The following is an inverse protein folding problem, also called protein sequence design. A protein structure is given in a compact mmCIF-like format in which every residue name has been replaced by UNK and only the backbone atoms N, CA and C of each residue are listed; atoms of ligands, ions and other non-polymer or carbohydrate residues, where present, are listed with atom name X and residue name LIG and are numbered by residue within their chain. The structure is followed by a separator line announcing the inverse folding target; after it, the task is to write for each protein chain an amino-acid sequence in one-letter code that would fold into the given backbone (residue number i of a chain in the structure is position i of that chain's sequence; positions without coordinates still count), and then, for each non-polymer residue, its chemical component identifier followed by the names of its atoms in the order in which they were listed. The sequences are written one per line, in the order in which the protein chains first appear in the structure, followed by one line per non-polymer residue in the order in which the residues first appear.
data_IF_352209030372
#
_entry.id   IF_352209030372
#
_cell.length_a   1.000
_cell.length_b   1.000
_cell.length_c   1.000
_cell.angle_alpha   90.00
_cell.angle_beta   90.00
_cell.angle_gamma   90.00
#
_symmetry.space_group_name_H-M   'P 1'
#
loop_
_entity.id
_entity.type
_entity.pdbx_description
1 polymer ?
#
# COMPACT_ATOMS: atom_id res chain seq x y z
N UNK A 1 -14.14 -2.51 -9.84
CA UNK A 1 -12.43 -2.02 -10.18
C UNK A 1 -11.87 -0.88 -11.22
N UNK A 2 -12.56 -0.24 -12.09
CA UNK A 2 -12.26 0.60 -13.48
C UNK A 2 -11.60 1.86 -12.17
N UNK A 3 -12.71 2.49 -10.90
CA UNK A 3 -12.70 3.69 -10.47
C UNK A 3 -10.91 3.14 -9.59
N UNK A 4 -10.89 2.11 -8.89
CA UNK A 4 -9.48 2.08 -7.88
C UNK A 4 -8.01 1.96 -9.23
N UNK A 5 -8.64 1.32 -10.43
CA UNK A 5 -7.25 1.50 -11.24
C UNK A 5 -7.07 3.11 -11.37
N UNK A 6 -7.85 3.78 -11.88
CA UNK A 6 -7.96 5.16 -12.09
C UNK A 6 -7.18 6.13 -11.40
N UNK A 7 -7.38 5.60 -10.15
CA UNK A 7 -6.81 6.74 -8.63
C UNK A 7 -5.17 5.86 -9.00
N UNK A 8 -5.21 4.13 -8.94
CA UNK A 8 -3.87 3.78 -8.30
C UNK A 8 -3.04 4.34 -9.81
N UNK A 9 -3.40 4.44 -11.49
CA UNK A 9 -2.81 5.20 -12.09
C UNK A 9 -2.58 6.53 -11.81
N UNK A 10 -3.09 6.97 -11.64
CA UNK A 10 -2.60 9.06 -10.64
C UNK A 10 -1.75 8.72 -9.21
N UNK A 11 -1.83 7.77 -8.92
CA UNK A 11 -0.83 7.70 -7.60
C UNK A 11 0.24 7.23 -8.17
N UNK A 12 0.47 6.53 -8.89
CA UNK A 12 1.44 6.02 -9.73
C UNK A 12 2.47 7.07 -10.94
N UNK A 13 1.52 7.75 -11.55
CA UNK A 13 1.92 8.99 -12.01
C UNK A 13 2.64 10.02 -11.23
N UNK A 14 2.16 10.13 -9.88
CA UNK A 14 2.32 11.53 -8.82
C UNK A 14 3.56 10.97 -8.02
N UNK A 15 3.69 9.46 -7.96
CA UNK A 15 4.94 9.16 -8.05
C UNK A 15 6.52 8.85 -8.52
N UNK A 16 5.83 8.97 -9.74
CA UNK A 16 6.91 9.00 -10.84
C UNK A 16 7.16 10.47 -10.95
N UNK A 17 6.29 11.53 -10.72
CA UNK A 17 7.02 12.79 -10.92
C UNK A 17 7.98 13.73 -9.83
N UNK A 18 7.45 12.83 -8.42
CA UNK A 18 8.30 12.66 -7.78
C UNK A 18 9.56 12.10 -7.00
N UNK A 19 9.48 10.73 -8.02
CA UNK A 19 10.88 10.24 -8.24
C UNK A 19 11.85 10.62 -8.84
N UNK A 20 11.32 11.59 -9.70
CA UNK A 20 12.30 12.24 -10.80
C UNK A 20 12.25 13.54 -10.41
N UNK A 21 12.07 14.67 -9.64
CA UNK A 21 11.89 15.77 -9.04
C UNK A 21 11.47 16.63 -10.14
N UNK A 22 10.30 15.95 -10.84
CA UNK A 22 9.37 16.93 -11.90
C UNK A 22 8.35 17.22 -11.09
N UNK A 23 7.98 17.20 -10.07
CA UNK A 23 6.61 17.72 -9.13
C UNK A 23 7.03 19.70 -9.15
N UNK A 24 5.83 20.31 -9.40
CA UNK A 24 5.90 21.33 -9.47
C UNK A 24 5.90 21.61 -7.76
N UNK A 25 6.53 22.77 -7.81
CA UNK A 25 7.01 23.32 -6.51
C UNK A 25 5.68 24.05 -5.55
N UNK A 26 5.33 23.90 -4.66
CA UNK A 26 4.11 24.17 -3.68
C UNK A 26 4.35 25.99 -3.38
N UNK A 27 3.27 26.73 -3.56
CA UNK A 27 3.44 28.28 -3.73
C UNK A 27 2.33 28.76 -2.94
N UNK A 28 2.61 29.09 -1.88
CA UNK A 28 1.82 29.85 -0.59
C UNK A 28 1.41 31.22 -1.41
N UNK A 29 0.23 31.74 -2.31
CA UNK A 29 -0.46 32.59 -2.50
C UNK A 29 0.41 32.76 -3.67
N UNK A 30 0.56 31.64 -4.51
CA UNK A 30 1.57 32.03 -5.86
C UNK A 30 3.13 32.76 -5.96
N UNK A 31 3.36 32.90 -4.52
CA UNK A 31 4.64 33.61 -4.38
C UNK A 31 5.48 33.09 -3.88
N UNK A 32 5.26 32.56 -2.34
CA UNK A 32 6.03 31.89 -1.51
C UNK A 32 6.66 30.58 -1.98
N UNK A 33 7.79 29.99 -2.05
CA UNK A 33 7.64 28.42 -2.06
C UNK A 33 7.78 28.01 -0.24
N UNK A 34 7.52 26.70 -0.80
CA UNK A 34 7.77 25.79 0.44
C UNK A 34 8.25 24.87 0.34
N UNK A 35 8.41 24.23 1.38
CA UNK A 35 9.49 23.11 1.20
C UNK A 35 9.13 21.89 0.71
N UNK A 36 9.31 20.98 -0.18
CA UNK A 36 8.97 19.79 -0.37
C UNK A 36 9.05 18.29 -0.13
N UNK A 37 10.22 18.37 0.85
CA UNK A 37 10.28 16.95 1.81
C UNK A 37 9.71 16.11 2.34
N UNK A 38 8.37 16.68 2.25
CA UNK A 38 6.88 15.96 2.92
C UNK A 38 6.33 15.00 1.56
N UNK A 39 6.83 15.55 0.48
CA UNK A 39 6.14 15.00 -1.00
C UNK A 39 6.96 13.58 -1.02
N UNK A 40 8.25 13.36 -1.08
CA UNK A 40 9.34 12.28 -0.66
C UNK A 40 8.94 11.12 -0.68
N UNK A 41 8.16 11.35 0.79
CA UNK A 41 8.18 10.41 1.50
C UNK A 41 6.57 9.94 1.82
N UNK A 42 5.50 10.54 0.92
CA UNK A 42 4.06 10.28 0.83
C UNK A 42 4.03 8.73 0.45
N UNK A 43 4.69 8.43 -0.61
CA UNK A 43 4.52 6.72 -0.90
C UNK A 43 5.99 5.77 -0.72
N UNK A 44 5.89 4.83 -0.99
CA UNK A 44 7.17 3.71 -0.55
C UNK A 44 7.79 3.92 1.21
N UNK A 45 7.12 4.47 2.16
CA UNK A 45 7.26 4.48 3.22
C UNK A 45 6.54 3.92 4.29
N UNK A 46 6.92 2.88 5.49
CA UNK A 46 6.04 2.37 6.40
C UNK A 46 6.80 2.82 7.31
N UNK A 47 5.95 2.79 8.76
CA UNK A 47 6.04 2.70 9.96
C UNK A 47 6.51 1.51 10.87
N UNK A 48 7.22 1.13 11.06
CA UNK A 48 7.54 0.16 11.50
C UNK A 48 7.53 0.27 13.47
N UNK A 49 6.92 -0.81 14.23
CA UNK A 49 6.89 -0.63 15.32
C UNK A 49 8.11 -1.26 15.91
N UNK A 50 8.29 -0.27 17.07
CA UNK A 50 9.06 -0.54 17.97
C UNK A 50 9.29 -0.42 19.05
N UNK A 51 10.28 -1.23 20.26
CA UNK A 51 10.06 -1.73 21.56
C UNK A 51 10.14 -0.17 22.43
N UNK A 52 10.15 0.84 22.05
CA UNK A 52 9.87 2.18 22.99
C UNK A 52 10.09 3.41 21.45
N UNK A 53 10.23 2.93 20.33
CA UNK A 53 10.02 3.97 19.58
C UNK A 53 10.25 3.38 17.94
N UNK A 54 8.98 3.73 17.55
CA UNK A 54 8.77 3.90 15.92
C UNK A 54 9.77 4.23 14.96
N UNK A 55 10.18 3.34 13.95
CA UNK A 55 10.88 4.21 12.81
C UNK A 55 10.11 4.28 11.67
N UNK A 56 10.33 5.36 11.10
CA UNK A 56 9.87 5.33 9.84
C UNK A 56 10.72 4.73 8.53
N UNK A 57 10.52 3.56 7.98
CA UNK A 57 11.34 3.32 6.92
C UNK A 57 11.03 3.73 5.50
N UNK A 58 11.75 4.68 4.47
CA UNK A 58 11.36 4.98 3.41
C UNK A 58 12.42 4.02 2.31
N UNK A 59 11.34 3.38 1.46
CA UNK A 59 12.04 2.37 0.14
C UNK A 59 12.43 2.96 -1.10
N UNK A 60 13.46 2.99 -1.80
CA UNK A 60 13.65 3.45 -3.18
C UNK A 60 12.26 2.96 -4.27
N UNK A 61 12.65 3.37 -5.30
CA UNK A 61 11.56 3.15 -6.43
C UNK A 61 11.67 1.68 -7.01
N UNK A 62 13.50 1.32 -6.98
CA UNK A 62 13.95 -0.19 -7.70
C UNK A 62 13.27 -1.08 -6.58
N UNK A 63 13.17 -0.92 -5.32
CA UNK A 63 12.49 -2.00 -4.27
C UNK A 63 11.22 -1.76 -3.86
N UNK A 64 10.45 -0.37 -4.35
CA UNK A 64 8.98 -0.77 -4.28
C UNK A 64 8.32 -0.48 -5.61
N UNK A 65 8.20 -1.79 -6.04
CA UNK A 65 7.34 -1.70 -7.81
C UNK A 65 6.17 -2.57 -7.34
N UNK A 66 5.54 -2.69 -6.51
CA UNK A 66 4.13 -3.07 -6.23
C UNK A 66 3.06 -2.41 -5.38
N UNK A 67 2.24 -2.82 -5.22
CA UNK A 67 1.25 -2.02 -4.10
C UNK A 67 0.23 -3.16 -3.38
N UNK A 68 0.15 -3.33 -2.42
CA UNK A 68 -0.60 -3.95 -1.79
C UNK A 68 -2.29 -3.77 -1.69
N UNK A 69 -3.04 -4.87 -2.36
CA UNK A 69 -4.60 -4.73 -2.43
C UNK A 69 -4.94 -5.68 -1.50
N UNK A 70 -6.17 -4.85 -0.75
CA UNK A 70 -6.53 -5.59 0.59
C UNK A 70 -8.06 -5.52 0.33
N UNK A 71 -8.70 -6.67 0.27
CA UNK A 71 -10.06 -7.00 -0.19
C UNK A 71 -10.75 -8.28 0.83
N UNK A 72 -12.00 -7.71 1.20
CA UNK A 72 -12.68 -8.79 1.99
C UNK A 72 -11.57 -9.60 3.29
N UNK A 73 -10.48 -8.89 3.83
CA UNK A 73 -9.58 -9.59 4.56
C UNK A 73 -8.77 -10.00 3.95
N UNK A 74 -8.43 -10.10 2.68
CA UNK A 74 -6.85 -11.00 1.97
C UNK A 74 -6.42 -9.73 1.28
N UNK A 75 -4.82 -10.17 1.57
CA UNK A 75 -3.86 -9.26 0.73
C UNK A 75 -3.30 -9.80 -0.38
N UNK A 76 -3.35 -9.21 -1.58
CA UNK A 76 -2.46 -9.54 -3.19
C UNK A 76 -1.39 -8.36 -2.93
N UNK A 77 -0.31 -8.86 -3.41
CA UNK A 77 0.71 -8.47 -4.03
C UNK A 77 0.23 -7.80 -5.57
N UNK A 78 0.05 -6.55 -5.77
CA UNK A 78 0.03 -6.34 -7.55
C UNK A 78 1.07 -5.35 -7.65
N UNK A 79 2.01 -5.95 -8.75
CA UNK A 79 2.79 -5.31 -9.49
C UNK A 79 2.38 -4.59 -10.48
N UNK A 80 2.89 -3.27 -9.82
CA UNK A 80 2.97 -2.09 -10.89
C UNK A 80 3.00 -1.70 -12.43
N UNK A 81 4.18 -2.21 -12.55
CA UNK A 81 5.31 -2.24 -13.70
C UNK A 81 5.87 -3.19 -14.82
N UNK A 82 5.90 -3.35 -15.78
CA UNK A 82 6.11 -4.81 -16.51
C UNK A 82 7.58 -5.18 -16.83
N UNK A 83 8.09 -5.80 -17.65
CA UNK A 83 9.22 -6.29 -17.72
C UNK A 83 9.92 -5.52 -18.20
N UNK A 84 9.42 -4.54 -19.12
CA UNK A 84 10.10 -3.36 -19.54
C UNK A 84 10.18 -2.18 -18.55
N UNK A 85 9.91 -2.51 -17.31
CA UNK A 85 10.03 -1.18 -16.66
C UNK A 85 9.15 -0.01 -16.98
N UNK A 86 7.79 -0.43 -17.27
CA UNK A 86 6.79 0.92 -18.10
C UNK A 86 5.32 0.36 -16.85
N UNK A 87 4.89 1.42 -16.86
CA UNK A 87 3.70 1.41 -15.61
C UNK A 87 2.59 0.75 -16.43
N UNK A 88 1.89 -0.09 -15.75
CA UNK A 88 0.86 -0.49 -16.45
C UNK A 88 -0.32 0.55 -16.94
N UNK A 89 -0.87 0.55 -17.61
CA UNK A 89 -2.01 1.47 -18.10
C UNK A 89 -3.65 0.97 -16.95
N UNK A 90 -4.48 1.86 -16.85
CA UNK A 90 -5.40 2.11 -16.17
C UNK A 90 -6.12 0.50 -16.71
N UNK A 91 -5.99 0.53 -17.67
CA UNK A 91 -6.83 -0.95 -18.23
C UNK A 91 -6.17 -1.96 -18.10
N UNK A 92 -4.98 -2.18 -17.62
CA UNK A 92 -4.50 -3.51 -17.22
C UNK A 92 -4.89 -3.56 -15.50
N UNK A 93 -4.58 -2.64 -15.40
CA UNK A 93 -4.66 -2.10 -13.97
C UNK A 93 -6.32 -2.76 -13.65
N UNK A 94 -7.33 -2.09 -14.02
CA UNK A 94 -8.45 -2.81 -14.11
C UNK A 94 -8.80 -4.40 -14.12
N UNK A 95 -7.96 -5.14 -15.00
CA UNK A 95 -8.13 -6.28 -15.39
C UNK A 95 -7.76 -6.92 -14.05
N UNK A 96 -6.50 -6.56 -13.66
CA UNK A 96 -5.58 -7.31 -12.83
C UNK A 96 -6.48 -7.30 -11.40
N UNK A 97 -7.14 -5.54 -10.85
CA UNK A 97 -7.77 -5.33 -9.87
C UNK A 97 -9.09 -6.38 -9.86
N UNK A 98 -9.96 -6.46 -10.79
CA UNK A 98 -10.68 -7.06 -11.15
C UNK A 98 -10.68 -8.12 -10.79
N UNK A 99 -9.76 -9.33 -11.51
CA UNK A 99 -8.66 -11.07 -11.00
C UNK A 99 -9.01 -11.05 -9.92
N UNK A 100 -8.33 -9.90 -8.77
CA UNK A 100 -8.39 -10.09 -7.26
C UNK A 100 -9.62 -9.71 -6.88
N UNK A 101 -10.81 -9.41 -7.38
CA UNK A 101 -12.19 -8.99 -6.43
C UNK A 101 -12.59 -10.43 -7.30
N UNK A 102 -12.63 -11.34 -7.89
CA UNK A 102 -13.14 -12.06 -8.38
C UNK A 102 -12.51 -13.40 -7.80
N UNK A 103 -11.68 -13.53 -7.68
CA UNK A 103 -10.02 -14.20 -6.99
C UNK A 103 -10.92 -14.58 -5.41
N UNK A 104 -11.22 -13.38 -4.71
CA UNK A 104 -11.36 -13.06 -3.33
C UNK A 104 -12.69 -13.47 -3.09
N UNK A 105 -13.48 -13.07 -3.96
CA UNK A 105 -14.97 -13.62 -3.64
C UNK A 105 -15.26 -14.93 -3.61
N UNK A 106 -14.15 -15.99 -4.05
CA UNK A 106 -14.20 -17.44 -4.02
C UNK A 106 -13.71 -17.93 -2.95
N UNK A 107 -12.70 -17.30 -2.34
CA UNK A 107 -11.69 -17.69 -1.51
C UNK A 107 -12.09 -17.25 -0.01
N UNK A 108 -12.84 -15.98 0.27
CA UNK A 108 -13.53 -15.40 1.71
C UNK A 108 -14.04 -16.39 2.43
N UNK A 109 -15.10 -17.68 2.23
CA UNK A 109 -15.30 -18.53 2.59
C UNK A 109 -14.38 -19.14 3.23
N UNK A 110 -13.05 -19.89 2.53
CA UNK A 110 -12.16 -21.04 2.86
C UNK A 110 -11.25 -20.38 3.75
N UNK A 111 -11.49 -19.41 4.44
CA UNK A 111 -10.65 -18.53 5.17
C UNK A 111 -11.38 -18.11 6.89
N UNK A 112 -10.82 -18.55 7.69
CA UNK A 112 -11.38 -18.12 8.96
C UNK A 112 -11.36 -16.69 8.88
N UNK A 113 -12.24 -15.93 9.80
CA UNK A 113 -12.91 -14.82 10.59
C UNK A 113 -11.50 -14.34 11.06
N UNK A 114 -10.79 -14.75 12.08
CA UNK A 114 -8.96 -15.05 12.25
C UNK A 114 -8.34 -14.28 11.30
N UNK A 115 -8.54 -15.49 10.73
CA UNK A 115 -7.06 -14.71 9.71
C UNK A 115 -7.47 -14.13 8.50
N UNK A 116 -8.28 -14.05 8.17
CA UNK A 116 -8.80 -11.98 7.40
C UNK A 116 -8.52 -11.03 8.38
N UNK A 117 -8.97 -11.36 9.97
CA UNK A 117 -8.28 -10.17 10.68
C UNK A 117 -7.16 -9.30 11.04
N UNK A 118 -6.37 -10.16 10.38
CA UNK A 118 -4.81 -10.27 10.98
C UNK A 118 -4.34 -9.04 10.84
N UNK A 119 -4.63 -8.22 10.04
CA UNK A 119 -4.79 -6.51 9.62
C UNK A 119 -4.78 -5.17 11.01
N UNK A 120 -6.00 -6.11 11.95
CA UNK A 120 -6.49 -4.90 12.79
C UNK A 120 -5.33 -4.93 13.53
N UNK A 121 -4.27 -6.44 13.85
CA UNK A 121 -3.58 -5.81 14.69
C UNK A 121 -3.08 -5.08 15.02
N UNK A 122 -2.37 -4.23 13.59
CA UNK A 122 -1.60 -3.15 13.40
C UNK A 122 -2.87 -1.79 13.64
N UNK A 123 -4.02 -1.94 15.03
CA UNK A 123 -4.85 -0.60 15.25
C UNK A 123 -4.33 -0.87 16.80
N UNK A 124 -3.75 -1.67 16.95
CA UNK A 124 -3.09 -2.15 18.72
C UNK A 124 -2.34 -1.03 19.32
N UNK A 125 -2.32 -0.85 20.38
CA UNK A 125 -1.22 -0.01 20.91
C UNK A 125 0.05 -0.16 20.25
N UNK A 126 0.95 0.75 20.96
CA UNK A 126 2.03 0.41 19.27
C UNK A 126 2.79 -0.59 20.30
N UNK A 127 3.36 -0.85 21.84
CA UNK A 127 3.89 -1.63 22.74
C UNK A 127 3.48 -2.77 22.34
N UNK A 128 1.88 -3.01 22.23
CA UNK A 128 1.76 -4.84 22.00
C UNK A 128 1.47 -5.03 20.69
N UNK A 129 1.68 -3.86 19.74
CA UNK A 129 1.77 -4.22 18.00
C UNK A 129 3.09 -4.82 18.02
N UNK A 130 4.05 -4.15 18.62
CA UNK A 130 5.49 -4.30 18.67
C UNK A 130 6.18 -5.85 19.15
N UNK A 131 5.19 -5.73 20.53
CA UNK A 131 5.45 -7.70 20.62
C UNK A 131 4.82 -8.73 19.76
N UNK A 132 3.79 -8.33 19.19
CA UNK A 132 2.81 -9.41 18.50
C UNK A 132 3.97 -9.53 17.16
N UNK A 133 4.17 -8.26 17.01
CA UNK A 133 5.18 -8.42 15.51
C UNK A 133 6.69 -9.12 15.78
N UNK A 134 6.87 -8.86 16.76
CA UNK A 134 8.60 -9.45 17.45
C UNK A 134 8.26 -11.25 17.63
N UNK A 135 7.02 -11.60 17.90
CA UNK A 135 6.62 -13.17 18.46
C UNK A 135 6.54 -13.53 16.65
N UNK A 136 5.42 -13.19 15.95
CA UNK A 136 4.89 -13.76 15.04
C UNK A 136 4.69 -14.00 13.63
N UNK A 137 5.99 -12.01 13.52
CA UNK A 137 6.37 -11.90 12.19
C UNK A 137 7.59 -11.75 11.83
N UNK A 138 8.74 -12.37 12.54
CA UNK A 138 10.46 -12.42 12.51
C UNK A 138 10.68 -13.46 11.21
N UNK A 139 9.80 -14.43 11.55
CA UNK A 139 10.09 -15.77 10.64
C UNK A 139 9.05 -16.56 9.53
N UNK A 140 10.02 -17.06 8.90
CA UNK A 140 8.93 -17.89 7.41
C UNK A 140 8.49 -16.81 7.12
N UNK A 141 7.00 -17.38 6.22
CA UNK A 141 6.34 -16.57 5.03
C UNK A 141 5.33 -16.05 5.89
N UNK A 142 5.42 -15.28 7.02
CA UNK A 142 4.83 -13.99 7.74
C UNK A 142 5.99 -12.98 7.70
N UNK A 143 7.15 -13.59 7.96
CA UNK A 143 8.46 -12.54 7.34
C UNK A 143 8.17 -12.04 6.04
N UNK A 144 8.29 -12.68 5.07
CA UNK A 144 8.25 -12.29 4.03
C UNK A 144 6.81 -11.12 3.51
N UNK A 145 5.74 -11.86 4.00
CA UNK A 145 4.29 -11.27 3.91
C UNK A 145 4.70 -9.72 4.83
N UNK A 146 5.64 -9.51 5.39
CA UNK A 146 5.36 -8.27 6.43
C UNK A 146 6.60 -7.55 5.16
N UNK A 147 7.57 -8.24 4.59
CA UNK A 147 8.51 -7.26 3.77
C UNK A 147 7.61 -6.64 2.64
N UNK A 148 6.92 -7.55 1.90
CA UNK A 148 6.20 -7.38 1.01
C UNK A 148 5.01 -6.06 1.19
N UNK A 149 4.74 -6.22 2.13
CA UNK A 149 3.49 -5.08 2.96
C UNK A 149 4.63 -3.65 3.43
N UNK A 150 5.56 -3.89 3.85
CA UNK A 150 6.47 -2.60 4.21
C UNK A 150 6.68 -1.39 3.29
N UNK A 151 7.25 -2.80 2.02
CA UNK A 151 8.13 -1.90 0.63
C UNK A 151 6.80 -1.50 -0.63
N UNK A 152 5.59 -1.67 -0.04
CA UNK A 152 4.67 -1.21 -1.22
C UNK A 152 4.64 0.26 -1.01
N UNK A 153 4.63 0.06 -2.61
CA UNK A 153 4.46 1.92 -2.59
C UNK A 153 3.04 2.40 -1.84
N UNK A 154 2.00 1.86 -2.00
CA UNK A 154 1.12 2.18 -1.05
C UNK A 154 0.10 0.82 -0.97
N UNK A 155 -0.96 1.07 -0.12
CA UNK A 155 -2.19 -0.18 0.43
C UNK A 155 -3.54 0.34 -0.39
N UNK A 156 -3.89 -0.40 -1.43
CA UNK A 156 -5.42 0.27 -1.86
C UNK A 156 -6.63 -1.07 -1.37
N UNK A 157 -7.40 -0.34 -0.37
CA UNK A 157 -8.25 -0.40 -0.15
C UNK A 157 -10.00 -1.09 -0.80
N UNK A 158 -10.06 -2.19 -0.87
CA UNK A 158 -11.43 -2.39 -1.44
C UNK A 158 -12.54 -2.80 -1.14
N UNK A 159 -13.53 -2.11 -0.34
CA UNK A 159 -14.61 -1.82 0.19
C UNK A 159 -16.07 -2.39 -0.49
N UNK A 160 -16.52 -3.63 -0.11
CA UNK A 160 -17.73 -3.89 -1.12
C UNK A 160 -18.99 -3.29 -0.10
N UNK A 161 -18.98 -2.10 0.52
CA UNK A 161 -20.33 -1.50 1.36
C UNK A 161 -19.69 -0.07 1.23
N UNK A 162 -20.64 0.60 0.28
CA UNK A 162 -20.87 1.52 0.44
C UNK A 162 -21.30 2.45 1.88
N UNK A 163 -21.31 3.27 2.45
CA UNK A 163 -21.61 3.57 3.86
C UNK A 163 -23.25 4.14 2.88
N UNK A 164 -24.49 3.72 3.98
CA UNK A 164 -25.72 4.16 3.65
C UNK A 164 -26.26 5.45 3.43
N UNK A 165 -25.67 6.54 4.28
CA UNK A 165 -25.89 7.83 4.21
C UNK A 165 -24.59 8.38 4.86
N UNK A 166 -23.73 9.66 4.72
CA UNK A 166 -22.87 10.43 5.05
C UNK A 166 -24.04 11.44 5.66
#
# INVERSE_FOLDING_TARGET
ASRAANILQSILYMKRQIDREELTPLLIRNTIPVCMAQYERLFSTVRVPGEEVDELLHFDSQESRHVVVWVQGLMYQLWVYDDKNQMLSAGELEKLLQDIIDDANKHKESISETERSIAALTGLPRTDWWKIQSQHFIEGINRDNMDIINKAVCMIVLFDIAPENI
#
